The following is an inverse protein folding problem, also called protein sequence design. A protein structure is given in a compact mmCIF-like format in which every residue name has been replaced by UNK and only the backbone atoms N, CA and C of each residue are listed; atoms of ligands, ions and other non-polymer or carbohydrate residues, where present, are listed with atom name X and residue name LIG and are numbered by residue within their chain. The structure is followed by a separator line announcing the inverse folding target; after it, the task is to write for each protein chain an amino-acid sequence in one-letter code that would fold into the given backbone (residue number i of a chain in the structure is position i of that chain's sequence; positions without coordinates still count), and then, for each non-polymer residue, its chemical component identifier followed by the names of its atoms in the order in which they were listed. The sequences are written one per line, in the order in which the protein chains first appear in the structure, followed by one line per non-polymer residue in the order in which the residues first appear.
data_IF_597522958016
#
_entry.id   IF_597522958016
#
_cell.length_a   1.000
_cell.length_b   1.000
_cell.length_c   1.000
_cell.angle_alpha   90.00
_cell.angle_beta   90.00
_cell.angle_gamma   90.00
#
_symmetry.space_group_name_H-M   'P 1'
#
loop_
_entity.id
_entity.type
_entity.pdbx_description
1 polymer ?
#
# COMPACT_ATOMS: atom_id res chain seq x y z
N UNK A 1 -3.32 -4.03 -34.36
CA UNK A 1 -1.99 -3.38 -34.98
C UNK A 1 -0.51 -3.22 -33.86
N UNK A 2 -0.89 -2.63 -32.68
CA UNK A 2 0.06 -2.11 -31.85
C UNK A 2 0.96 -3.66 -31.22
N UNK A 3 -0.17 -4.24 -30.50
CA UNK A 3 0.30 -5.53 -29.51
C UNK A 3 1.27 -6.39 -31.00
N UNK A 4 0.59 -6.28 -32.19
CA UNK A 4 1.59 -7.27 -32.57
C UNK A 4 3.06 -6.76 -33.19
N UNK A 5 3.23 -5.66 -33.50
CA UNK A 5 4.26 -5.21 -33.28
C UNK A 5 5.16 -5.03 -32.25
N UNK A 6 4.72 -4.93 -31.22
CA UNK A 6 5.35 -5.15 -29.84
C UNK A 6 5.73 -6.57 -29.80
N UNK A 7 5.13 -7.20 -30.44
CA UNK A 7 5.17 -9.13 -29.93
C UNK A 7 6.44 -9.59 -31.00
N UNK A 8 6.95 -8.26 -32.11
CA UNK A 8 7.78 -9.21 -33.57
C UNK A 8 9.11 -7.86 -33.37
N UNK A 9 8.77 -6.65 -32.32
CA UNK A 9 10.35 -6.36 -32.65
C UNK A 9 10.83 -6.06 -31.10
N UNK A 10 9.94 -6.70 -29.78
CA UNK A 10 10.70 -6.49 -28.87
C UNK A 10 11.22 -7.57 -28.35
N UNK A 11 12.93 -7.25 -28.42
CA UNK A 11 13.75 -8.62 -27.55
C UNK A 11 13.62 -9.24 -26.54
N UNK A 12 12.85 -8.32 -25.87
CA UNK A 12 12.16 -8.96 -24.52
C UNK A 12 11.48 -9.73 -24.36
N UNK A 13 10.03 -9.74 -25.55
CA UNK A 13 9.18 -11.00 -25.55
C UNK A 13 9.68 -11.88 -26.80
N UNK A 14 10.49 -12.08 -28.01
CA UNK A 14 11.48 -12.97 -28.59
C UNK A 14 12.19 -13.58 -28.26
N UNK A 15 13.13 -13.10 -27.02
CA UNK A 15 13.77 -14.15 -26.63
C UNK A 15 13.57 -14.20 -25.07
N UNK A 16 12.50 -13.76 -24.32
CA UNK A 16 12.15 -14.13 -23.34
C UNK A 16 11.82 -15.49 -23.00
N UNK A 17 12.26 -16.16 -21.85
CA UNK A 17 11.15 -17.64 -22.08
C UNK A 17 9.71 -17.57 -21.26
N UNK A 18 8.61 -18.46 -22.01
CA UNK A 18 7.51 -18.02 -21.91
C UNK A 18 6.76 -18.58 -20.11
N UNK A 19 5.91 -17.57 -19.51
CA UNK A 19 5.85 -17.93 -17.82
C UNK A 19 5.34 -19.44 -18.40
N UNK A 20 5.23 -19.87 -17.02
CA UNK A 20 4.87 -21.46 -16.93
C UNK A 20 3.55 -21.91 -16.76
N UNK A 21 2.42 -22.96 -17.38
CA UNK A 21 1.52 -22.84 -17.35
C UNK A 21 0.53 -22.66 -16.24
N UNK A 22 1.35 -23.43 -15.10
CA UNK A 22 0.63 -23.31 -13.81
C UNK A 22 0.31 -21.99 -13.16
N UNK A 23 1.13 -20.70 -13.69
CA UNK A 23 1.26 -19.38 -13.15
C UNK A 23 0.35 -18.31 -14.09
N UNK A 24 0.21 -18.88 -15.21
CA UNK A 24 -0.70 -18.67 -16.45
C UNK A 24 -2.09 -18.82 -15.66
N UNK A 25 -1.83 -20.16 -15.55
CA UNK A 25 -3.73 -20.23 -14.91
C UNK A 25 -4.24 -20.05 -13.70
N UNK A 26 -3.32 -19.34 -12.73
CA UNK A 26 -3.42 -18.68 -11.66
C UNK A 26 -3.79 -17.54 -11.64
N UNK A 27 -2.90 -16.77 -12.60
CA UNK A 27 -3.09 -15.33 -13.23
C UNK A 27 -4.75 -15.40 -13.61
N UNK A 28 -5.06 -16.30 -14.81
CA UNK A 28 -5.98 -16.26 -15.34
C UNK A 28 -7.75 -16.34 -14.88
N UNK A 29 -7.90 -17.32 -13.62
CA UNK A 29 -8.69 -17.68 -12.46
C UNK A 29 -8.84 -16.16 -11.82
N UNK A 30 -7.46 -15.36 -11.18
CA UNK A 30 -8.03 -14.50 -10.57
C UNK A 30 -8.48 -13.30 -11.19
N UNK A 31 -8.25 -13.24 -12.66
CA UNK A 31 -8.86 -12.36 -13.46
C UNK A 31 -10.00 -12.50 -13.85
N UNK A 32 -10.23 -13.30 -13.69
CA UNK A 32 -12.20 -13.79 -13.89
C UNK A 32 -12.58 -14.20 -12.70
N UNK A 33 -12.26 -14.12 -11.56
CA UNK A 33 -13.05 -13.70 -10.51
C UNK A 33 -13.14 -12.10 -10.10
N UNK A 34 -12.08 -11.74 -10.26
CA UNK A 34 -12.44 -9.72 -10.55
C UNK A 34 -13.39 -9.36 -11.52
N UNK A 35 -13.39 -9.83 -12.53
CA UNK A 35 -14.32 -9.54 -13.98
C UNK A 35 -15.42 -10.24 -13.76
N UNK A 36 -15.82 -11.66 -13.24
CA UNK A 36 -17.30 -12.02 -13.36
C UNK A 36 -18.05 -11.55 -12.38
N UNK A 37 -18.76 -11.12 -12.93
CA UNK A 37 -20.40 -11.06 -11.75
C UNK A 37 -21.02 -11.97 -11.57
N UNK A 38 -20.40 -13.35 -11.13
CA UNK A 38 -20.85 -14.18 -10.41
C UNK A 38 -21.79 -14.07 -9.48
N UNK A 39 -22.73 -14.38 -9.07
CA UNK A 39 -23.94 -14.60 -8.50
C UNK A 39 -23.54 -14.57 -6.23
N UNK A 40 -22.26 -15.01 -6.59
CA UNK A 40 -21.11 -14.71 -4.84
C UNK A 40 -20.48 -13.11 -5.15
N UNK A 41 -20.61 -12.63 -6.18
CA UNK A 41 -19.69 -10.97 -6.34
C UNK A 41 -18.29 -10.83 -5.34
N UNK A 42 -17.80 -11.91 -5.25
CA UNK A 42 -16.89 -12.15 -4.48
C UNK A 42 -15.65 -10.71 -5.04
N UNK A 43 -15.27 -10.88 -5.99
CA UNK A 43 -14.05 -10.16 -6.53
C UNK A 43 -14.83 -8.32 -6.34
N UNK A 44 -15.83 -8.06 -6.16
CA UNK A 44 -16.17 -6.67 -5.73
C UNK A 44 -16.32 -7.01 -4.41
N UNK A 45 -16.71 -7.95 -3.81
CA UNK A 45 -16.77 -7.40 -1.95
C UNK A 45 -15.18 -7.53 -1.54
N UNK A 46 -14.29 -8.24 -2.41
CA UNK A 46 -12.36 -7.65 -2.12
C UNK A 46 -12.20 -6.99 -2.35
N UNK A 47 -12.76 -6.27 -3.80
CA UNK A 47 -12.27 -4.52 -3.97
C UNK A 47 -12.72 -3.54 -3.14
N UNK A 48 -13.82 -4.00 -2.45
CA UNK A 48 -15.10 -3.25 -1.75
C UNK A 48 -14.46 -3.05 -0.04
N UNK A 49 -13.80 -4.19 0.66
CA UNK A 49 -13.18 -4.51 1.88
C UNK A 49 -12.12 -4.02 1.25
N UNK A 50 -11.22 -3.91 0.48
CA UNK A 50 -9.30 -3.59 0.32
C UNK A 50 -9.89 -1.92 0.27
N UNK A 51 -11.20 -1.32 -0.67
CA UNK A 51 -11.39 0.47 -0.38
C UNK A 51 -11.38 0.54 0.85
N UNK A 52 -12.48 0.55 2.08
CA UNK A 52 -12.71 -0.19 3.12
C UNK A 52 -11.22 0.21 3.81
N UNK A 53 -10.75 -0.88 3.96
CA UNK A 53 -9.79 -1.05 4.91
C UNK A 53 -8.56 0.48 4.55
N UNK A 54 -8.16 0.45 3.74
CA UNK A 54 -7.59 1.73 2.82
C UNK A 54 -7.80 2.87 3.31
N UNK A 55 -9.16 3.11 2.88
CA UNK A 55 -9.64 4.89 3.68
C UNK A 55 -9.64 4.88 5.21
N UNK A 56 -10.33 3.92 6.05
CA UNK A 56 -9.88 3.54 7.62
C UNK A 56 -8.96 3.84 7.93
N UNK A 57 -7.41 2.77 7.76
CA UNK A 57 -6.25 3.04 8.10
C UNK A 57 -5.49 4.40 7.71
N UNK A 58 -6.06 4.58 6.66
CA UNK A 58 -5.08 6.43 6.30
C UNK A 58 -5.81 7.44 7.01
N UNK A 59 -6.76 7.72 7.00
CA UNK A 59 -7.27 8.24 8.00
C UNK A 59 -6.86 8.39 9.65
N UNK A 60 -6.89 7.23 10.04
CA UNK A 60 -6.42 6.78 11.29
C UNK A 60 -4.89 7.54 11.53
N UNK A 61 -3.83 6.84 10.89
CA UNK A 61 -2.59 7.54 10.42
C UNK A 61 -2.66 9.07 10.47
N UNK A 62 -3.08 9.32 9.65
CA UNK A 62 -3.31 11.10 9.68
C UNK A 62 -3.91 11.73 10.66
N UNK A 63 -5.01 11.17 11.42
CA UNK A 63 -5.43 11.50 12.71
C UNK A 63 -4.00 11.34 13.81
N UNK A 64 -3.42 10.28 13.70
CA UNK A 64 -1.92 10.07 14.52
C UNK A 64 -1.03 11.30 14.29
N UNK A 65 -1.33 11.95 13.26
CA UNK A 65 -0.22 12.92 12.99
C UNK A 65 1.19 12.70 12.45
N UNK A 66 0.57 11.62 11.60
CA UNK A 66 1.61 11.04 10.47
C UNK A 66 1.38 11.94 8.91
N UNK A 67 2.52 11.67 7.89
CA UNK A 67 2.12 12.96 7.31
C UNK A 67 2.14 11.92 6.18
N UNK A 68 1.23 11.18 5.79
CA UNK A 68 0.83 10.58 4.53
C UNK A 68 0.57 10.84 3.10
N UNK A 69 1.12 9.99 2.27
CA UNK A 69 1.20 10.77 0.90
C UNK A 69 0.11 9.68 -0.16
N UNK A 70 -0.01 10.35 -1.21
CA UNK A 70 -0.57 9.17 -2.56
C UNK A 70 -1.88 9.58 -2.88
N UNK A 71 -2.52 8.82 -3.19
CA UNK A 71 -3.91 8.50 -3.98
C UNK A 71 -4.93 8.45 -2.62
N UNK A 72 -5.69 8.82 -2.13
CA UNK A 72 -6.88 8.02 -1.32
C UNK A 72 -7.73 6.80 -1.33
N UNK A 73 -7.50 6.00 -2.47
CA UNK A 73 -7.71 4.89 -3.07
C UNK A 73 -7.04 3.82 -3.35
N UNK A 74 -5.40 4.50 -3.03
CA UNK A 74 -4.25 3.95 -3.20
C UNK A 74 -4.38 2.64 -1.97
N UNK A 75 -4.10 1.05 -2.07
CA UNK A 75 -4.05 0.44 -1.03
C UNK A 75 -2.88 0.62 -0.46
N UNK A 76 -1.78 1.10 -1.05
CA UNK A 76 -0.47 1.58 -0.39
C UNK A 76 -0.22 2.57 -0.25
N UNK A 77 -0.39 3.02 1.17
CA UNK A 77 -0.49 4.27 2.02
C UNK A 77 1.01 4.28 3.02
N UNK A 78 1.74 5.33 2.06
CA UNK A 78 2.97 5.80 2.12
C UNK A 78 3.04 7.05 3.49
N UNK A 79 3.82 6.66 4.59
CA UNK A 79 3.85 7.46 5.53
C UNK A 79 5.34 8.13 5.34
N UNK A 80 5.90 9.27 5.50
CA UNK A 80 6.79 9.60 5.61
C UNK A 80 7.41 9.16 7.09
N UNK A 81 9.14 9.29 6.96
CA UNK A 81 10.16 8.97 7.52
C UNK A 81 10.84 10.10 8.10
N UNK A 82 11.24 11.00 6.87
CA UNK A 82 11.77 12.01 6.56
C UNK A 82 13.31 11.87 6.45
N UNK A 83 13.77 11.05 8.01
CA UNK A 83 15.43 10.83 8.02
C UNK A 83 16.03 9.10 7.65
N UNK A 84 16.95 9.14 7.04
CA UNK A 84 17.46 7.86 6.33
C UNK A 84 17.49 7.22 7.44
N UNK A 85 17.87 7.44 8.20
CA UNK A 85 18.41 6.72 10.00
C UNK A 85 17.41 6.12 10.48
N UNK A 86 15.92 6.97 10.71
CA UNK A 86 14.85 6.56 10.97
C UNK A 86 14.15 5.15 10.10
N UNK A 87 14.40 5.34 9.03
CA UNK A 87 13.96 3.63 8.37
C UNK A 87 14.28 2.72 8.76
N UNK A 88 14.98 2.01 8.87
CA UNK A 88 15.74 0.89 9.62
C UNK A 88 15.20 0.97 10.57
N UNK A 89 15.16 1.83 11.78
CA UNK A 89 14.83 2.09 13.01
C UNK A 89 13.54 1.60 13.22
N UNK A 90 12.81 2.04 12.27
CA UNK A 90 10.90 1.96 12.21
C UNK A 90 10.86 0.34 11.88
N UNK A 91 11.22 0.29 10.78
CA UNK A 91 11.43 -1.40 10.43
C UNK A 91 11.82 -2.34 11.34
N UNK A 92 12.46 -2.15 11.99
CA UNK A 92 13.34 -3.04 13.21
C UNK A 92 12.05 -3.02 14.35
N UNK A 93 11.42 -1.75 14.76
CA UNK A 93 10.50 -1.69 15.78
C UNK A 93 9.54 -2.27 15.58
N UNK A 94 8.93 -2.07 14.47
CA UNK A 94 7.29 -2.93 13.81
C UNK A 94 7.74 -4.03 13.88
N UNK A 95 8.33 -4.66 13.27
CA UNK A 95 9.28 -6.74 13.10
C UNK A 95 9.67 -6.95 14.66
N UNK A 96 9.90 -6.20 15.78
CA UNK A 96 10.12 -6.53 17.23
C UNK A 96 8.39 -6.89 17.75
N UNK A 97 7.36 -6.04 17.30
CA UNK A 97 5.87 -5.86 17.60
C UNK A 97 5.47 -7.13 16.47
N UNK A 98 5.70 -7.96 15.78
CA UNK A 98 5.26 -9.17 14.59
C UNK A 98 4.78 -7.99 13.50
N UNK A 99 4.83 -7.17 13.11
CA UNK A 99 4.87 -6.68 11.92
C UNK A 99 5.67 -6.23 11.28
N UNK A 100 5.74 -7.16 9.77
CA UNK A 100 6.29 -6.63 8.74
C UNK A 100 5.95 -5.40 7.72
N UNK A 101 6.54 -4.32 7.88
CA UNK A 101 6.50 -3.41 7.12
C UNK A 101 7.47 -2.85 6.13
N UNK A 102 7.15 -2.56 4.83
CA UNK A 102 7.80 -2.18 3.90
C UNK A 102 8.49 -0.84 3.83
N UNK A 103 9.84 -0.21 3.93
CA UNK A 103 10.56 0.46 4.12
C UNK A 103 11.16 0.96 2.82
N UNK A 104 11.23 2.12 2.67
CA UNK A 104 11.55 2.33 1.39
C UNK A 104 12.35 3.95 1.44
N UNK A 105 13.93 3.80 1.16
CA UNK A 105 14.67 4.75 0.96
C UNK A 105 15.47 4.94 -0.48
N UNK A 106 16.01 5.67 -0.72
CA UNK A 106 17.45 5.81 -1.84
C UNK A 106 18.01 4.69 -2.14
N UNK A 107 18.14 4.11 -3.28
CA UNK A 107 17.72 4.91 -4.21
C UNK A 107 16.01 5.07 -5.15
N UNK A 108 15.46 4.40 -4.73
CA UNK A 108 13.77 4.11 -4.72
C UNK A 108 13.02 5.37 -4.63
N UNK A 109 14.04 6.35 -4.12
CA UNK A 109 13.21 7.76 -3.50
C UNK A 109 13.93 8.73 -3.30
N UNK A 110 14.23 10.01 -3.31
CA UNK A 110 14.71 11.20 -2.88
C UNK A 110 15.34 10.65 -1.16
N UNK A 111 16.88 11.24 -0.90
CA UNK A 111 17.30 11.02 0.49
C UNK A 111 16.38 11.55 1.45
N UNK A 112 15.34 12.82 1.58
CA UNK A 112 14.65 13.67 1.99
C UNK A 112 13.76 12.86 2.62
N UNK A 113 12.99 11.83 1.17
CA UNK A 113 11.49 11.52 1.37
C UNK A 113 11.25 9.58 1.27
N UNK A 114 12.47 9.59 2.35
CA UNK A 114 12.04 7.99 2.94
C UNK A 114 10.71 8.05 3.51
N UNK A 115 10.33 6.71 3.44
CA UNK A 115 9.07 6.22 3.86
C UNK A 115 8.71 5.30 4.06
N UNK A 116 7.80 4.49 5.13
CA UNK A 116 7.23 2.97 4.80
C UNK A 116 5.98 3.42 4.22
N UNK A 117 6.09 1.78 3.45
CA UNK A 117 4.47 1.49 2.26
C UNK A 117 4.19 0.36 3.57
N UNK A 118 2.96 1.00 3.77
CA UNK A 118 1.92 0.16 4.41
C UNK A 118 0.94 -0.53 3.18
N UNK A 119 1.18 -1.78 2.83
CA UNK A 119 0.27 -2.25 1.54
C UNK A 119 -0.42 -3.43 3.02
N UNK A 120 -1.57 -2.11 2.01
CA UNK A 120 -3.39 -3.39 2.64
C UNK A 120 -3.89 -4.38 1.97
N UNK A 121 -4.76 -5.36 2.52
CA UNK A 121 -5.16 -6.08 1.93
C UNK A 121 -6.48 -6.25 1.95
N UNK A 122 -7.72 -7.14 1.32
CA UNK A 122 -8.95 -6.90 1.40
C UNK A 122 -9.03 -7.91 2.86
N UNK A 123 -7.97 -9.03 3.38
CA UNK A 123 -8.04 -10.03 4.21
C UNK A 123 -7.80 -9.50 5.31
N UNK A 124 -7.23 -8.28 5.12
CA UNK A 124 -7.18 -7.57 6.99
C UNK A 124 -8.46 -7.32 8.00
N UNK A 125 -8.37 -7.77 8.71
CA UNK A 125 -9.72 -7.46 9.77
C UNK A 125 -9.44 -6.22 10.41
N UNK A 126 -10.37 -5.32 10.83
CA UNK A 126 -10.03 -4.22 11.71
C UNK A 126 -9.19 -4.31 12.88
N UNK A 127 -9.34 -5.47 13.58
CA UNK A 127 -8.38 -5.73 14.83
C UNK A 127 -7.05 -5.84 14.59
N UNK A 128 -6.80 -6.51 13.89
CA UNK A 128 -5.49 -6.32 13.27
C UNK A 128 -5.27 -4.83 12.41
N UNK A 129 -5.82 -4.35 12.00
CA UNK A 129 -5.84 -2.99 11.23
C UNK A 129 -5.43 -2.13 12.36
N UNK A 130 -6.07 -1.92 13.89
CA UNK A 130 -6.32 -0.94 15.12
C UNK A 130 -4.50 -1.91 15.47
N UNK A 131 -4.32 -2.91 15.53
CA UNK A 131 -3.59 -3.15 16.53
C UNK A 131 -1.82 -2.79 15.39
N UNK A 132 -1.81 -2.78 14.02
CA UNK A 132 -1.38 -2.12 13.45
C UNK A 132 -0.49 -0.53 13.95
N UNK A 133 -2.01 0.04 13.92
CA UNK A 133 -1.99 1.43 14.06
C UNK A 133 -1.65 1.56 15.54
N UNK A 134 -2.27 0.92 16.63
CA UNK A 134 -1.26 1.25 17.96
C UNK A 134 -0.15 0.76 17.87
N UNK A 135 0.51 -0.31 17.17
CA UNK A 135 2.47 -0.22 17.45
C UNK A 135 2.83 0.98 16.17
N UNK A 136 2.40 1.58 15.08
CA UNK A 136 2.95 2.64 14.71
C UNK A 136 2.88 3.96 15.33
N UNK A 137 1.82 4.13 16.14
CA UNK A 137 1.81 5.08 16.91
C UNK A 137 2.88 5.16 18.17
N UNK A 138 2.86 4.29 18.65
CA UNK A 138 4.25 3.94 19.78
C UNK A 138 5.47 4.08 19.12
N UNK A 139 5.37 3.39 18.18
CA UNK A 139 7.05 3.71 17.21
C UNK A 139 7.06 5.36 16.76
N UNK A 140 6.27 5.57 16.33
CA UNK A 140 5.83 7.03 16.22
C UNK A 140 6.39 8.27 17.17
N UNK A 141 6.01 7.47 18.29
CA UNK A 141 7.04 8.54 19.70
C UNK A 141 7.85 7.88 19.77
N UNK A 142 8.44 6.81 20.12
CA UNK A 142 9.42 6.58 20.29
C UNK A 142 10.85 6.96 19.21
N UNK A 143 10.29 7.12 17.72
CA UNK A 143 11.12 7.69 16.74
C UNK A 143 11.17 9.62 16.58
N UNK A 144 10.27 9.81 17.37
CA UNK A 144 9.84 11.30 16.92
C UNK A 144 9.27 11.82 16.15
N UNK A 145 8.51 11.07 15.43
CA UNK A 145 7.85 10.97 13.79
C UNK A 145 6.60 11.50 13.48
N UNK A 146 5.75 12.04 14.55
CA UNK A 146 4.48 12.23 14.65
C UNK A 146 5.05 14.33 14.73
N UNK A 147 5.03 14.42 13.46
CA UNK A 147 5.51 15.99 13.47
C UNK A 147 4.23 17.00 12.76
N UNK A 148 3.34 16.45 12.34
CA UNK A 148 2.19 17.08 11.57
C UNK A 148 1.48 18.13 12.24
N UNK A 149 1.22 19.04 12.21
CA UNK A 149 1.25 20.47 13.10
C UNK A 149 -0.75 20.69 12.31
N UNK A 150 -1.24 19.64 11.66
CA UNK A 150 -2.40 20.08 11.01
C UNK A 150 -3.35 19.27 12.13
N UNK A 151 -3.94 19.52 12.64
CA UNK A 151 -4.84 19.89 13.41
C UNK A 151 -6.05 19.01 12.90
N UNK A 152 -6.33 18.39 12.86
CA UNK A 152 -7.42 17.32 12.32
C UNK A 152 -9.20 18.09 12.42
N UNK A 153 -9.29 19.61 12.39
CA UNK A 153 -10.65 20.77 12.75
C UNK A 153 -10.90 20.62 11.42
N UNK A 154 -10.58 20.81 9.73
CA UNK A 154 -10.87 20.91 8.67
C UNK A 154 -11.79 19.62 8.05
N UNK A 155 -12.74 19.69 8.17
CA UNK A 155 -13.63 18.64 6.73
C UNK A 155 -12.52 19.02 5.48
N UNK A 156 -12.04 17.62 5.02
CA UNK A 156 -11.38 17.48 3.43
C UNK A 156 -12.87 17.73 2.78
N UNK A 157 -12.81 18.90 2.08
CA UNK A 157 -13.76 19.57 1.37
C UNK A 157 -12.96 19.15 -0.18
N UNK A 158 -13.79 18.38 -0.77
CA UNK A 158 -13.98 17.59 -2.29
C UNK A 158 -12.97 18.33 -2.92
N UNK A 159 -11.70 18.47 -3.50
CA UNK A 159 -11.21 18.48 -4.68
C UNK A 159 -11.61 17.98 -5.91
N UNK A 160 -12.63 18.48 -6.23
CA UNK A 160 -13.64 17.65 -7.58
C UNK A 160 -12.02 17.59 -8.68
N UNK A 161 -11.95 16.13 -9.06
CA UNK A 161 -11.52 16.16 -10.72
C UNK A 161 -11.09 14.26 -10.48
#
# INVERSE_FOLDING_TARGET
DLINHIRTTSHGTAYATSMSPPVVEQITSVLHLLLDDNEEHEGHRRISQLAWNTRYFRQRLTKMGFIVYGHPHSPVVPALLYSPSKIAAFNREMLKRGVAVVTVGFPATPLVLGRVRFCLSASHTKEMLDEVLKHAEEVGDLLNMRKSKLNPKRPFHQTEF
#
